data_IF_224375536513
#
_entry.id   IF_224375536513
#
_cell.length_a   1.000
_cell.length_b   1.000
_cell.length_c   1.000
_cell.angle_alpha   90.00
_cell.angle_beta   90.00
_cell.angle_gamma   90.00
#
_symmetry.space_group_name_H-M   'P 1'
#
loop_
_entity.id
_entity.type
_entity.pdbx_description
1 polymer ?
#
# COMPACT_ATOMS: atom_id res chain seq x y z
N UNK A 1 28.18 41.57 18.66
CA UNK A 1 27.15 40.67 17.59
C UNK A 1 25.53 39.98 18.04
N UNK A 2 24.70 40.61 17.45
CA UNK A 2 23.86 40.38 18.02
C UNK A 2 23.26 38.94 17.23
N UNK A 3 23.01 38.31 17.71
CA UNK A 3 22.20 36.91 17.46
C UNK A 3 20.94 36.78 16.74
N UNK A 4 20.11 36.83 15.60
CA UNK A 4 19.28 36.64 15.13
C UNK A 4 18.48 35.68 15.33
N UNK A 5 17.23 35.79 16.38
CA UNK A 5 16.73 34.83 16.80
C UNK A 5 15.57 34.49 15.37
N UNK A 6 16.01 33.21 14.70
CA UNK A 6 15.02 32.92 13.47
C UNK A 6 13.45 32.65 14.19
N UNK A 7 12.82 33.61 13.98
CA UNK A 7 11.13 33.18 13.71
C UNK A 7 10.86 31.91 13.14
N UNK A 8 10.57 31.00 14.44
CA UNK A 8 9.83 29.69 13.90
C UNK A 8 8.42 29.76 13.23
N UNK A 9 8.68 29.74 11.89
CA UNK A 9 7.77 29.69 10.69
C UNK A 9 6.26 28.54 11.80
N UNK A 10 5.02 29.33 11.67
CA UNK A 10 4.18 28.35 12.68
C UNK A 10 3.90 27.16 11.80
N UNK A 11 3.72 26.33 12.33
CA UNK A 11 3.09 25.05 11.62
C UNK A 11 1.88 24.81 11.17
N UNK A 12 1.78 24.53 9.77
CA UNK A 12 0.76 24.22 9.22
C UNK A 12 -0.81 23.62 10.40
N UNK A 13 -2.00 24.06 10.31
CA UNK A 13 -3.09 23.48 10.84
C UNK A 13 -3.38 22.16 10.62
N UNK A 14 -3.14 20.99 11.47
CA UNK A 14 -3.47 20.04 11.39
C UNK A 14 -4.66 19.23 10.20
N UNK A 15 -5.32 18.58 9.38
CA UNK A 15 -6.27 18.11 8.63
C UNK A 15 -7.03 17.22 9.12
N UNK A 16 -8.31 18.13 8.97
CA UNK A 16 -9.76 18.47 10.01
C UNK A 16 -9.97 17.11 9.62
N UNK A 17 -10.54 15.98 10.38
CA UNK A 17 -11.12 14.67 10.03
C UNK A 17 -12.55 14.86 9.37
N UNK A 18 -12.59 14.24 8.80
CA UNK A 18 -14.13 14.55 8.06
C UNK A 18 -15.18 14.20 8.85
N UNK A 19 -16.30 15.00 8.47
CA UNK A 19 -17.49 14.84 9.58
C UNK A 19 -18.14 13.50 9.69
N UNK A 20 -18.37 12.86 10.42
CA UNK A 20 -18.89 11.77 10.50
C UNK A 20 -20.40 11.63 9.85
N UNK A 21 -20.27 11.17 8.90
CA UNK A 21 -21.76 10.86 8.52
C UNK A 21 -23.15 10.39 9.11
N UNK A 22 -23.55 11.00 10.09
CA UNK A 22 -25.09 10.52 11.04
C UNK A 22 -25.43 10.34 9.73
N UNK A 23 -25.73 9.09 9.71
CA UNK A 23 -26.78 8.43 8.98
C UNK A 23 -28.86 8.67 9.62
N UNK A 24 -29.28 9.27 9.44
CA UNK A 24 -30.90 9.32 10.31
C UNK A 24 -31.43 8.33 10.18
N UNK A 25 -32.09 7.83 11.35
CA UNK A 25 -32.62 6.41 11.72
C UNK A 25 -33.59 6.27 11.01
N UNK A 26 -34.64 6.68 10.03
CA UNK A 26 -35.85 6.23 8.84
C UNK A 26 -34.52 5.61 7.87
N UNK A 27 -33.03 6.20 7.77
CA UNK A 27 -32.03 5.93 6.51
C UNK A 27 -31.64 4.50 6.91
N UNK A 28 -31.52 3.66 8.53
CA UNK A 28 -30.78 2.68 8.84
C UNK A 28 -31.45 1.36 8.23
N UNK A 29 -30.46 0.11 8.55
CA UNK A 29 -31.32 -0.91 8.39
C UNK A 29 -32.20 -1.42 9.68
N UNK A 30 -33.34 -2.15 9.29
CA UNK A 30 -34.72 -2.23 10.47
C UNK A 30 -33.89 -3.77 11.46
N UNK A 31 -32.57 -4.20 10.94
CA UNK A 31 -32.44 -5.45 11.70
C UNK A 31 -31.81 -5.36 12.90
N UNK A 32 -32.47 -5.56 13.95
CA UNK A 32 -31.53 -6.03 15.08
C UNK A 32 -30.65 -7.16 15.23
N UNK A 33 -29.70 -6.73 16.30
CA UNK A 33 -28.38 -7.87 16.34
C UNK A 33 -28.75 -9.22 17.38
N UNK A 34 -28.23 -9.97 17.21
CA UNK A 34 -28.20 -10.81 18.46
C UNK A 34 -28.93 -10.28 20.46
N UNK A 35 -27.98 -9.37 20.56
CA UNK A 35 -27.71 -8.63 21.30
C UNK A 35 -29.31 -7.49 21.74
N UNK A 36 -30.25 -7.23 20.57
CA UNK A 36 -31.50 -6.88 20.49
C UNK A 36 -30.95 -5.35 19.82
N UNK A 37 -29.56 -4.92 19.63
CA UNK A 37 -29.42 -3.49 18.98
C UNK A 37 -29.47 -3.53 18.31
N UNK A 38 -30.15 -2.33 17.47
CA UNK A 38 -30.35 -1.87 15.72
C UNK A 38 -29.17 -1.92 15.37
N UNK A 39 -29.17 -2.46 13.69
CA UNK A 39 -27.81 -1.89 12.74
C UNK A 39 -28.05 -0.71 12.73
N UNK A 40 -26.87 -0.32 12.81
CA UNK A 40 -26.35 1.25 12.30
C UNK A 40 -26.11 1.67 10.96
N UNK A 41 -25.80 0.12 10.00
CA UNK A 41 -25.76 0.62 8.73
C UNK A 41 -26.78 0.92 7.82
N UNK A 42 -26.62 1.97 6.84
CA UNK A 42 -27.64 2.20 5.63
C UNK A 42 -28.33 1.28 5.01
N UNK A 43 -29.54 2.09 5.18
CA UNK A 43 -30.21 0.96 4.07
C UNK A 43 -30.35 1.00 2.77
N UNK A 44 -30.25 -0.29 1.89
CA UNK A 44 -30.55 -0.45 0.80
C UNK A 44 -31.94 0.62 0.12
N UNK A 45 -31.49 1.63 -1.33
CA UNK A 45 -32.83 1.90 -1.66
C UNK A 45 -33.92 1.20 -1.61
N UNK A 46 -33.77 0.10 -2.17
CA UNK A 46 -34.84 -0.63 -2.31
C UNK A 46 -35.98 -1.58 -1.49
N UNK A 47 -34.97 -1.25 0.33
CA UNK A 47 -35.08 -2.67 0.90
C UNK A 47 -35.05 -1.63 2.30
N UNK A 48 -35.56 -2.29 3.32
CA UNK A 48 -35.74 -2.22 4.74
C UNK A 48 -34.42 -2.39 5.46
N UNK A 49 -33.18 -3.28 4.80
CA UNK A 49 -32.66 -3.72 5.12
C UNK A 49 -31.14 -3.39 4.53
N UNK A 50 -30.12 -3.43 5.31
CA UNK A 50 -28.95 -3.35 4.45
C UNK A 50 -28.58 -4.21 3.96
N UNK A 51 -27.06 -4.81 2.66
CA UNK A 51 -26.57 -5.24 2.05
C UNK A 51 -26.67 -6.66 3.02
N UNK A 52 -25.87 -6.22 3.90
CA UNK A 52 -26.25 -7.57 5.06
C UNK A 52 -27.10 -8.61 5.55
N UNK A 53 -28.08 -7.12 5.71
CA UNK A 53 -29.32 -8.03 6.27
C UNK A 53 -30.35 -8.18 5.26
N UNK A 54 -30.01 -8.03 4.08
CA UNK A 54 -31.45 -8.25 3.26
C UNK A 54 -31.34 -9.47 2.50
N UNK A 55 -32.52 -10.16 2.58
CA UNK A 55 -32.42 -11.29 1.94
C UNK A 55 -32.11 -11.57 0.60
N UNK A 56 -32.72 -10.54 -0.10
CA UNK A 56 -32.51 -10.70 -1.59
C UNK A 56 -30.87 -10.47 -2.15
N UNK A 57 -30.36 -9.96 -0.81
CA UNK A 57 -28.80 -10.26 -1.26
C UNK A 57 -28.22 -11.53 -0.72
N UNK A 58 -28.82 -12.29 -0.27
CA UNK A 58 -28.15 -13.53 0.30
C UNK A 58 -28.16 -14.41 -0.16
N UNK A 59 -28.06 -14.36 -1.93
CA UNK A 59 -27.96 -15.13 -2.54
C UNK A 59 -26.76 -14.97 -3.50
N UNK A 60 -26.66 -13.30 -3.56
CA UNK A 60 -25.19 -12.82 -3.86
C UNK A 60 -23.96 -12.74 -3.25
N UNK A 61 -24.74 -12.29 -1.94
CA UNK A 61 -23.12 -12.67 -0.73
C UNK A 61 -22.90 -14.26 -1.18
N UNK A 62 -23.59 -14.74 -0.99
CA UNK A 62 -22.98 -16.44 -1.40
C UNK A 62 -22.33 -16.38 -2.27
N UNK A 63 -22.69 -15.93 -3.60
CA UNK A 63 -21.71 -16.19 -4.87
C UNK A 63 -21.05 -15.13 -4.57
N UNK A 64 -20.71 -13.87 -3.81
CA UNK A 64 -19.51 -13.41 -4.01
C UNK A 64 -18.72 -14.47 -2.80
N UNK A 65 -19.07 -14.68 -1.39
CA UNK A 65 -18.41 -15.91 -0.76
C UNK A 65 -18.09 -16.86 -1.48
N UNK A 66 -18.45 -17.73 -2.57
CA UNK A 66 -18.45 -18.50 -3.33
C UNK A 66 -17.28 -18.07 -4.08
N UNK A 67 -16.89 -17.15 -4.53
CA UNK A 67 -16.37 -16.48 -5.22
C UNK A 67 -14.68 -16.08 -5.13
N UNK A 68 -15.07 -15.30 -3.60
CA UNK A 68 -13.53 -15.08 -2.79
C UNK A 68 -13.11 -16.87 -2.14
N UNK A 69 -14.27 -17.50 -2.28
CA UNK A 69 -13.89 -18.84 -1.61
C UNK A 69 -12.98 -20.05 -2.75
N UNK A 70 -13.49 -19.26 -3.94
CA UNK A 70 -13.43 -20.64 -5.64
C UNK A 70 -12.15 -19.76 -6.22
N UNK A 71 -11.74 -18.59 -5.80
CA UNK A 71 -10.58 -18.27 -6.40
C UNK A 71 -9.33 -17.83 -5.68
N UNK A 72 -9.93 -18.20 -4.42
CA UNK A 72 -9.22 -18.56 -3.58
C UNK A 72 -9.16 -20.29 -2.90
N UNK A 73 -9.27 -21.18 -3.50
CA UNK A 73 -9.34 -22.48 -2.56
C UNK A 73 -8.69 -22.39 -1.34
N UNK A 74 -9.35 -22.20 -0.11
CA UNK A 74 -8.64 -22.29 1.28
C UNK A 74 -7.69 -23.04 1.56
N UNK A 75 -6.23 -22.63 1.14
CA UNK A 75 -5.34 -22.99 1.19
C UNK A 75 -5.00 -23.40 2.61
N UNK A 76 -4.62 -24.51 3.32
CA UNK A 76 -4.47 -24.79 4.49
C UNK A 76 -3.27 -24.07 5.45
N UNK A 77 -3.93 -23.19 6.06
CA UNK A 77 -2.41 -22.66 6.55
C UNK A 77 -1.68 -23.28 7.49
N UNK A 78 -2.20 -24.58 7.92
CA UNK A 78 -1.75 -25.45 8.85
C UNK A 78 -0.15 -26.27 8.17
N UNK A 79 0.36 -25.63 7.36
CA UNK A 79 1.46 -26.29 6.34
C UNK A 79 1.97 -25.25 5.82
N UNK A 80 3.27 -25.42 5.70
CA UNK A 80 4.81 -24.57 5.26
C UNK A 80 3.59 -23.65 3.69
N UNK A 81 3.34 -24.98 2.38
CA UNK A 81 3.28 -25.22 1.30
C UNK A 81 1.76 -23.95 1.19
N UNK A 82 0.43 -23.90 2.35
CA UNK A 82 -0.46 -23.47 2.27
C UNK A 82 -0.30 -22.18 2.67
N UNK A 83 1.04 -21.74 3.99
CA UNK A 83 1.31 -20.41 3.99
C UNK A 83 1.85 -19.77 2.78
N UNK A 84 3.34 -20.31 1.81
CA UNK A 84 3.55 -20.27 0.96
C UNK A 84 2.79 -19.37 0.12
N UNK A 85 1.52 -20.14 -0.13
CA UNK A 85 1.02 -20.50 -1.35
C UNK A 85 -0.48 -19.40 -1.08
N UNK A 86 -0.67 -18.82 0.23
CA UNK A 86 -1.52 -17.61 0.75
C UNK A 86 -0.85 -16.80 0.26
N UNK A 87 0.74 -16.47 1.10
CA UNK A 87 1.30 -15.05 0.66
C UNK A 87 1.40 -14.93 -0.96
N UNK A 88 1.95 -15.97 -1.70
CA UNK A 88 1.91 -15.63 -2.93
C UNK A 88 0.48 -15.14 -3.58
N UNK A 89 -0.71 -15.78 -3.45
CA UNK A 89 -1.82 -14.72 -3.95
C UNK A 89 -2.03 -13.60 -3.38
N UNK A 90 -1.43 -13.13 -2.24
CA UNK A 90 -2.13 -12.12 -1.21
C UNK A 90 -0.77 -11.02 -2.15
N UNK A 91 0.54 -11.01 -2.94
CA UNK A 91 1.45 -10.45 -3.33
C UNK A 91 0.53 -10.50 -5.08
N UNK A 92 0.30 -11.48 -5.03
CA UNK A 92 -0.54 -11.17 -6.48
C UNK A 92 -2.03 -10.12 -6.71
N UNK A 93 -2.59 -10.16 -5.52
CA UNK A 93 -3.49 -9.02 -5.52
C UNK A 93 -3.30 -7.71 -5.03
N UNK A 94 -2.22 -7.71 -4.72
CA UNK A 94 -1.31 -6.46 -4.06
C UNK A 94 -0.93 -5.73 -6.19
N UNK A 95 0.06 -6.93 -6.88
CA UNK A 95 0.53 -5.99 -8.08
C UNK A 95 -0.89 -5.45 -8.99
N UNK A 96 -2.30 -6.10 -8.69
CA UNK A 96 -3.35 -6.42 -9.39
C UNK A 96 -4.31 -4.85 -8.70
N UNK A 97 -3.95 -4.26 -7.55
CA UNK A 97 -4.47 -3.07 -6.30
C UNK A 97 -5.73 -3.28 -6.10
N UNK A 98 -5.97 -5.20 -6.14
CA UNK A 98 -7.06 -5.76 -5.51
C UNK A 98 -7.17 -5.13 -4.15
N UNK A 99 -5.27 -5.38 -3.19
CA UNK A 99 -5.43 -5.22 -2.21
C UNK A 99 -4.53 -3.80 -2.02
N UNK A 100 -4.17 -3.09 -0.81
CA UNK A 100 -3.32 -1.75 -0.36
C UNK A 100 -1.76 -2.56 -0.15
N UNK A 101 -1.34 -2.26 -0.04
CA UNK A 101 0.22 -2.01 -0.08
C UNK A 101 0.73 -2.36 1.56
N UNK A 102 -0.10 -1.90 2.16
CA UNK A 102 -0.22 -1.86 3.60
C UNK A 102 -0.62 -2.82 4.45
N UNK A 103 -1.92 -3.19 3.70
CA UNK A 103 -2.63 -4.37 3.97
C UNK A 103 -1.83 -5.69 3.87
N UNK A 104 -0.94 -5.67 2.63
CA UNK A 104 -0.02 -6.10 2.37
C UNK A 104 0.83 -6.65 3.25
N UNK A 105 1.79 -5.73 3.72
CA UNK A 105 2.84 -5.73 4.54
C UNK A 105 2.08 -6.56 5.56
N UNK A 106 0.94 -6.60 5.67
CA UNK A 106 0.42 -7.09 7.18
C UNK A 106 0.39 -8.62 7.08
N UNK A 107 -0.35 -8.61 5.77
CA UNK A 107 -0.63 -10.33 5.23
C UNK A 107 0.79 -10.89 5.58
N UNK A 108 2.33 -10.20 5.02
CA UNK A 108 3.50 -10.86 4.93
C UNK A 108 3.77 -11.11 6.49
N UNK A 109 4.08 -9.94 7.49
CA UNK A 109 4.49 -10.29 8.93
C UNK A 109 3.19 -11.46 9.78
N UNK A 110 2.33 -10.98 9.28
CA UNK A 110 1.13 -12.90 9.61
C UNK A 110 1.48 -13.42 9.02
N UNK A 111 1.95 -14.04 7.78
CA UNK A 111 2.88 -15.43 7.04
C UNK A 111 4.21 -15.22 7.63
N UNK A 112 4.93 -14.56 7.98
CA UNK A 112 6.61 -14.75 8.73
C UNK A 112 5.64 -15.55 10.42
N UNK A 113 4.80 -14.93 10.73
CA UNK A 113 4.68 -15.16 12.62
C UNK A 113 4.35 -16.30 12.22
N UNK A 114 3.37 -17.16 11.07
CA UNK A 114 2.65 -18.30 10.79
C UNK A 114 3.69 -19.25 10.62
N UNK A 115 4.15 -19.14 9.53
CA UNK A 115 5.60 -19.81 9.42
C UNK A 115 6.51 -20.35 10.55
N UNK A 116 7.00 -19.18 11.59
CA UNK A 116 7.59 -19.54 12.80
C UNK A 116 6.88 -20.58 13.95
N UNK A 117 5.56 -20.32 13.69
CA UNK A 117 5.28 -21.26 14.72
C UNK A 117 4.54 -22.55 14.25
N UNK A 118 5.17 -22.64 12.97
CA UNK A 118 4.77 -24.45 12.42
C UNK A 118 5.52 -25.57 13.05
N UNK A 119 6.74 -24.89 13.56
CA UNK A 119 7.77 -25.31 14.11
C UNK A 119 7.14 -26.01 15.65
N UNK A 120 6.37 -25.71 16.22
CA UNK A 120 5.69 -25.48 17.55
C UNK A 120 4.42 -26.82 17.36
N UNK A 121 3.52 -27.02 16.34
CA UNK A 121 2.60 -27.46 16.01
C UNK A 121 2.68 -29.10 16.02
N UNK A 122 1.84 -29.69 17.04
CA UNK A 122 2.14 -31.43 17.18
C UNK A 122 2.37 -32.44 16.32
N UNK A 123 3.12 -32.51 15.11
CA UNK A 123 3.43 -33.40 14.18
C UNK A 123 2.50 -34.18 14.12
N UNK A 124 1.45 -34.21 13.48
CA UNK A 124 0.70 -35.22 13.27
C UNK A 124 1.45 -36.74 12.66
N UNK A 125 1.42 -37.74 13.58
CA UNK A 125 2.14 -39.04 13.11
C UNK A 125 1.54 -39.50 11.70
N UNK A 126 2.90 -39.10 10.91
CA UNK A 126 2.79 -39.99 9.34
C UNK A 126 2.89 -39.39 8.15
N UNK A 127 3.12 -37.88 8.58
CA UNK A 127 3.90 -37.32 7.29
C UNK A 127 5.46 -36.68 7.36
N UNK A 128 6.27 -37.42 7.23
CA UNK A 128 7.58 -37.08 6.98
C UNK A 128 7.97 -36.10 6.43
N UNK A 129 8.05 -34.34 6.84
CA UNK A 129 8.54 -33.58 5.95
C UNK A 129 9.76 -33.86 5.06
N UNK A 130 9.65 -33.59 4.02
CA UNK A 130 10.66 -32.98 3.58
C UNK A 130 11.44 -31.65 4.11
N UNK A 131 12.44 -31.95 4.66
CA UNK A 131 13.04 -30.32 5.15
C UNK A 131 13.47 -29.55 4.23
N UNK A 132 12.32 -29.05 3.52
CA UNK A 132 13.00 -28.07 2.70
C UNK A 132 13.30 -26.60 3.68
N UNK A 133 14.82 -26.36 3.86
CA UNK A 133 15.12 -25.52 4.44
C UNK A 133 14.70 -24.01 3.89
N UNK A 134 13.60 -23.59 4.77
CA UNK A 134 12.71 -22.23 4.79
C UNK A 134 13.52 -21.26 4.85
N UNK A 135 14.58 -21.35 5.30
CA UNK A 135 15.74 -19.68 5.51
C UNK A 135 15.87 -19.56 4.56
N UNK A 136 16.61 -20.62 3.42
CA UNK A 136 17.59 -19.69 2.69
C UNK A 136 16.23 -19.58 1.27
N UNK A 137 15.32 -20.22 0.87
CA UNK A 137 14.34 -20.02 0.40
C UNK A 137 13.48 -18.25 0.61
N UNK A 138 13.59 -18.27 1.95
CA UNK A 138 12.69 -17.02 2.51
C UNK A 138 13.76 -16.10 2.68
N UNK A 139 14.94 -16.30 2.23
CA UNK A 139 16.06 -15.17 2.16
C UNK A 139 15.83 -14.70 0.80
N UNK A 140 15.93 -15.52 -0.33
CA UNK A 140 16.09 -15.02 -1.53
C UNK A 140 14.89 -14.60 -1.94
N UNK A 141 13.99 -14.67 -1.45
CA UNK A 141 12.42 -14.28 -2.33
C UNK A 141 12.26 -12.67 -1.16
N UNK A 142 12.94 -12.51 -0.03
CA UNK A 142 12.79 -11.01 0.63
C UNK A 142 13.76 -10.25 -0.44
N UNK A 143 15.24 -10.63 -0.42
CA UNK A 143 16.26 -10.24 -1.63
C UNK A 143 15.27 -10.16 -3.06
N UNK A 144 14.55 -10.90 -3.97
CA UNK A 144 14.09 -10.44 -4.83
C UNK A 144 12.72 -9.70 -4.69
N UNK A 145 12.19 -9.50 -3.72
CA UNK A 145 11.12 -8.35 -3.17
C UNK A 145 11.97 -7.80 -3.20
N UNK A 146 12.94 -7.27 -2.25
CA UNK A 146 13.35 -5.70 -2.21
C UNK A 146 14.21 -5.52 -3.46
N UNK A 147 14.51 -6.26 -4.47
CA UNK A 147 14.93 -6.17 -6.30
C UNK A 147 13.64 -5.37 -6.83
N UNK A 148 12.70 -5.89 -6.77
CA UNK A 148 12.10 -5.89 -7.90
C UNK A 148 11.12 -4.48 -7.34
N UNK A 149 10.87 -3.91 -5.78
CA UNK A 149 10.64 -3.14 -5.18
C UNK A 149 11.02 -1.96 -5.55
N UNK A 150 12.68 -1.95 -5.46
CA UNK A 150 13.86 -0.74 -5.76
C UNK A 150 13.55 -0.95 -7.27
N UNK A 151 13.44 -1.77 -8.26
CA UNK A 151 13.07 -1.72 -9.39
C UNK A 151 12.10 -0.96 -10.07
N UNK A 152 10.81 -1.28 -9.30
CA UNK A 152 9.64 -0.18 -9.24
C UNK A 152 9.37 0.93 -9.06
N UNK A 153 10.18 1.19 -7.74
CA UNK A 153 10.77 2.63 -7.03
C UNK A 153 11.62 3.60 -8.41
N UNK A 154 12.20 2.74 -8.94
CA UNK A 154 13.31 3.64 -10.07
C UNK A 154 12.66 4.27 -11.21
N UNK A 155 11.75 3.26 -11.46
CA UNK A 155 10.62 3.74 -12.88
C UNK A 155 9.75 4.85 -12.55
N UNK A 156 9.20 4.49 -11.38
CA UNK A 156 8.39 5.93 -10.29
C UNK A 156 9.16 7.20 -10.44
N UNK A 157 10.46 7.55 -9.96
CA UNK A 157 10.98 8.06 -9.43
C UNK A 157 11.85 8.82 -10.75
N UNK A 158 11.16 10.15 -11.43
CA UNK A 158 12.34 10.99 -12.37
C UNK A 158 13.50 11.26 -12.13
N UNK A 159 14.22 11.05 -13.21
CA UNK A 159 15.51 11.18 -13.51
C UNK A 159 16.36 12.24 -13.16
N UNK A 160 15.44 13.53 -12.78
CA UNK A 160 15.81 14.59 -11.87
C UNK A 160 15.02 14.65 -10.30
N UNK A 161 14.85 13.42 -9.81
CA UNK A 161 14.87 13.80 -8.37
C UNK A 161 16.09 13.31 -7.72
N UNK A 162 16.67 14.42 -6.69
CA UNK A 162 17.44 14.33 -5.52
C UNK A 162 17.97 13.11 -5.34
N UNK A 163 16.76 12.18 -4.85
CA UNK A 163 17.17 10.77 -4.69
C UNK A 163 17.83 9.91 -5.85
N UNK A 164 17.75 10.40 -7.14
CA UNK A 164 18.31 9.32 -8.27
C UNK A 164 19.97 9.93 -8.16
N UNK A 165 19.72 11.27 -7.97
CA UNK A 165 21.12 11.63 -7.79
C UNK A 165 22.34 11.56 -7.29
N UNK A 166 21.69 10.96 -5.34
CA UNK A 166 22.35 10.43 -4.62
C UNK A 166 22.91 9.17 -4.70
N UNK A 167 22.01 8.16 -5.32
CA UNK A 167 22.50 6.85 -5.42
C UNK A 167 23.24 6.82 -6.66
N UNK A 168 23.87 7.98 -7.65
CA UNK A 168 24.94 7.61 -8.83
C UNK A 168 26.10 7.98 -8.67
N UNK A 169 26.00 8.46 -6.92
CA UNK A 169 27.55 8.65 -6.36
C UNK A 169 28.18 9.91 -6.82
N UNK A 170 27.18 11.16 -7.09
CA UNK A 170 27.14 12.63 -7.69
C UNK A 170 27.24 13.41 -6.65
N UNK A 171 27.96 13.90 -6.31
CA UNK A 171 27.79 14.77 -5.20
C UNK A 171 26.71 16.08 -5.57
N UNK A 172 25.56 16.02 -4.54
CA UNK A 172 24.47 17.18 -5.31
C UNK A 172 24.63 18.22 -4.73
N UNK A 173 26.38 18.89 -4.26
CA UNK A 173 26.28 20.39 -3.67
C UNK A 173 27.19 20.68 -5.31
N UNK A 174 27.77 19.74 -6.22
CA UNK A 174 28.60 20.16 -7.41
C UNK A 174 27.42 20.39 -8.80
N UNK A 175 26.38 19.92 -9.03
CA UNK A 175 25.31 20.04 -9.91
C UNK A 175 24.57 20.95 -9.23
N UNK A 176 24.29 21.80 -8.14
CA UNK A 176 23.91 23.05 -8.25
C UNK A 176 24.54 24.00 -8.35
N UNK A 177 25.93 23.99 -8.47
CA UNK A 177 26.67 24.86 -8.85
C UNK A 177 26.81 24.89 -10.05
N UNK A 178 27.11 23.89 -10.75
CA UNK A 178 26.95 23.77 -12.05
C UNK A 178 25.75 24.46 -12.91
N UNK A 179 24.74 24.01 -12.59
CA UNK A 179 23.11 24.35 -12.71
C UNK A 179 23.45 26.36 -13.12
N UNK A 180 23.75 26.93 -11.43
CA UNK A 180 23.51 27.84 -11.48
C UNK A 180 25.09 28.52 -12.68
N UNK A 181 26.02 28.07 -13.06
CA UNK A 181 26.79 28.55 -14.08
C UNK A 181 26.23 28.84 -15.30
N UNK A 182 25.26 27.80 -15.76
CA UNK A 182 24.11 27.91 -16.77
C UNK A 182 23.30 28.84 -16.77
N UNK A 183 22.84 29.56 -16.10
CA UNK A 183 21.75 30.02 -16.01
C UNK A 183 22.48 31.84 -15.88
N UNK A 184 23.29 31.92 -15.76
CA UNK A 184 24.19 32.81 -15.33
C UNK A 184 24.83 33.55 -17.18
N UNK A 185 25.13 32.34 -18.05
CA UNK A 185 25.24 32.51 -19.50
C UNK A 185 24.33 32.46 -20.43
N UNK A 186 23.05 31.76 -20.12
CA UNK A 186 22.33 32.41 -20.83
C UNK A 186 21.63 33.73 -20.48
N UNK A 187 21.76 34.64 -19.25
CA UNK A 187 21.44 35.93 -19.26
C UNK A 187 22.30 36.76 -19.90
N UNK A 188 23.70 36.53 -20.46
CA UNK A 188 24.42 37.66 -21.10
C UNK A 188 24.32 37.28 -22.29
N UNK A 189 23.75 36.18 -23.13
CA UNK A 189 23.90 36.49 -24.92
C UNK A 189 22.70 36.32 -24.63
N UNK A 190 21.67 37.32 -23.82
CA UNK A 190 20.29 37.85 -24.44
C UNK A 190 20.26 39.20 -24.65
N UNK A 191 21.50 39.58 -24.07
CA UNK A 191 22.01 41.70 -24.00
C UNK A 191 22.04 42.01 -25.71
N UNK A 192 22.39 40.96 -26.55
CA UNK A 192 22.99 42.02 -27.80
C UNK A 192 22.45 41.95 -28.89
N UNK A 193 21.08 41.41 -29.17
CA UNK A 193 20.24 42.04 -30.39
C UNK A 193 19.42 43.34 -30.87
N UNK A 194 20.14 44.06 -30.89
CA UNK A 194 19.92 45.57 -31.93
C UNK A 194 19.13 45.33 -33.03
N UNK A 195 17.89 45.22 -33.47
CA UNK A 195 17.06 45.59 -34.40
C UNK A 195 16.95 46.56 -35.61
N UNK A 196 18.26 45.63 -36.97
CA UNK A 196 17.98 46.85 -37.53
C UNK A 196 17.46 47.87 -38.11
N UNK A 197 15.94 47.18 -38.31
CA UNK A 197 14.94 47.61 -38.77
C UNK A 197 13.76 48.28 -38.10
N UNK A 198 14.06 49.43 -37.89
CA UNK A 198 13.05 50.59 -37.26
C UNK A 198 13.60 52.11 -38.64
N UNK A 199 13.37 52.23 -39.88
CA UNK A 199 13.21 53.31 -40.44
C UNK A 199 11.33 53.29 -40.92
#
# INVERSE_FOLDING_TARGET
MPTTRNAAKPAAPAPRKPPLIIIPPEKRCAHLTTHGAPCRAARWRASRFCIFHDPNFRNMRKQLELRRNSSQGQKSTRTAEGIQDMLESAAQDVRENRISPAAGSTIGYLGQVMSSNLKNLPQAEGSSPRRVDTGEILGQWADQMLEDMNTEIARWVPASSPLAVAKAGMDPVKIAADASEAEAQAADSSAGRKDPNAA
#
